data_IF_762872347881
#
_entry.id   IF_762872347881
#
_cell.length_a   1.000
_cell.length_b   1.000
_cell.length_c   1.000
_cell.angle_alpha   90.00
_cell.angle_beta   90.00
_cell.angle_gamma   90.00
#
_symmetry.space_group_name_H-M   'P 1'
#
loop_
_entity.id
_entity.type
_entity.pdbx_description
1 polymer ?
#
# COMPACT_ATOMS: atom_id res chain seq x y z
N UNK A 1 -4.81 26.35 -18.23
CA UNK A 1 -4.10 25.57 -17.07
C UNK A 1 -5.76 25.06 -16.26
N UNK A 2 -6.04 23.84 -15.85
CA UNK A 2 -7.37 23.70 -15.04
C UNK A 2 -7.30 23.96 -13.81
N UNK A 3 -8.20 24.90 -12.81
CA UNK A 3 -8.22 25.35 -11.52
C UNK A 3 -9.50 24.24 -11.03
N UNK A 4 -9.08 23.57 -10.17
CA UNK A 4 -9.50 22.55 -9.02
C UNK A 4 -10.11 23.27 -7.36
N UNK A 5 -11.30 23.39 -7.58
CA UNK A 5 -11.32 23.64 -6.27
C UNK A 5 -12.04 22.71 -4.76
N UNK A 6 -11.62 21.47 -4.71
CA UNK A 6 -12.04 20.42 -3.96
C UNK A 6 -12.39 21.17 -2.47
N UNK A 7 -13.24 20.29 -1.65
CA UNK A 7 -12.73 20.62 -0.54
C UNK A 7 -11.58 19.84 0.37
N UNK A 8 -11.16 19.13 -0.41
CA UNK A 8 -10.40 18.23 0.38
C UNK A 8 -8.92 17.82 -0.64
N UNK A 9 -7.88 18.55 -0.66
CA UNK A 9 -6.57 18.22 -1.49
C UNK A 9 -5.79 17.50 -0.58
N UNK A 10 -5.18 16.11 -1.38
CA UNK A 10 -4.59 15.13 -0.40
C UNK A 10 -3.49 15.07 -1.50
N UNK A 11 -2.36 15.32 -0.78
CA UNK A 11 -0.76 15.40 -1.31
C UNK A 11 -0.23 13.65 -0.81
N UNK A 12 -0.21 12.65 -1.43
CA UNK A 12 0.32 11.27 -1.53
C UNK A 12 -0.65 10.31 -1.26
N UNK A 13 -0.27 9.50 -1.69
CA UNK A 13 -1.21 8.26 -1.72
C UNK A 13 -0.62 7.09 -1.01
N UNK A 14 0.32 7.44 0.22
CA UNK A 14 0.33 6.33 0.99
C UNK A 14 -0.97 5.88 1.98
N UNK A 15 -0.72 5.38 3.14
CA UNK A 15 -1.91 4.61 3.79
C UNK A 15 -2.72 5.71 4.36
N UNK A 16 -2.08 6.79 4.97
CA UNK A 16 -2.83 7.86 5.39
C UNK A 16 -3.70 8.63 4.64
N UNK A 17 -2.72 8.85 3.13
CA UNK A 17 -3.48 10.21 1.96
C UNK A 17 -4.46 8.95 2.09
N UNK A 18 -4.35 7.94 1.57
CA UNK A 18 -5.63 7.02 0.93
C UNK A 18 -6.84 6.88 2.30
N UNK A 19 -6.78 6.46 3.29
CA UNK A 19 -7.73 6.80 4.47
C UNK A 19 -8.23 7.86 4.39
N UNK A 20 -7.66 9.11 4.29
CA UNK A 20 -8.13 10.08 4.17
C UNK A 20 -9.67 10.22 3.06
N UNK A 21 -8.56 10.53 1.97
CA UNK A 21 -9.54 10.25 0.72
C UNK A 21 -10.79 9.40 0.39
N UNK A 22 -10.59 8.04 0.49
CA UNK A 22 -11.57 7.16 1.12
C UNK A 22 -12.50 8.06 2.31
N UNK A 23 -12.16 7.99 3.41
CA UNK A 23 -13.18 8.71 4.37
C UNK A 23 -14.17 9.51 3.94
N UNK A 24 -13.10 10.75 3.09
CA UNK A 24 -13.82 12.03 2.88
C UNK A 24 -14.38 12.07 1.86
N UNK A 25 -14.80 10.64 0.31
CA UNK A 25 -15.33 10.45 -0.33
C UNK A 25 -16.38 9.68 0.47
N UNK A 26 -16.42 8.84 1.30
CA UNK A 26 -17.74 8.01 1.81
C UNK A 26 -18.72 9.24 2.47
N UNK A 27 -18.47 10.40 2.88
CA UNK A 27 -19.21 11.26 3.55
C UNK A 27 -19.94 12.44 2.34
N UNK A 28 -19.12 12.30 1.12
CA UNK A 28 -19.74 12.66 -0.40
C UNK A 28 -18.88 14.33 -0.50
N UNK A 29 -17.43 14.03 0.14
CA UNK A 29 -16.91 15.35 -0.19
C UNK A 29 -15.84 15.18 -1.36
N UNK A 30 -16.06 16.73 -1.98
CA UNK A 30 -14.99 16.68 -2.82
C UNK A 30 -13.67 16.54 -2.31
N UNK A 31 -13.05 15.48 -3.09
CA UNK A 31 -11.78 14.93 -3.10
C UNK A 31 -10.78 14.86 -3.77
N UNK A 32 -9.64 15.90 -4.13
CA UNK A 32 -8.38 15.40 -5.13
C UNK A 32 -7.44 14.69 -4.54
N UNK A 33 -6.65 13.78 -5.01
CA UNK A 33 -5.04 13.36 -4.47
C UNK A 33 -4.36 13.14 -5.55
N UNK A 34 -3.47 13.83 -4.72
CA UNK A 34 -2.10 13.39 -5.99
C UNK A 34 -1.21 12.94 -5.14
N UNK A 35 -0.77 11.79 -6.50
CA UNK A 35 0.19 11.25 -6.23
C UNK A 35 1.43 10.84 -7.24
N UNK A 36 3.24 11.26 -6.65
CA UNK A 36 3.72 11.39 -7.84
C UNK A 36 4.65 10.22 -7.97
N UNK A 37 3.97 9.16 -7.13
CA UNK A 37 5.33 7.72 -7.46
C UNK A 37 3.73 6.44 -7.75
N UNK A 38 4.37 5.78 -6.57
CA UNK A 38 2.69 4.31 -6.81
C UNK A 38 1.77 4.75 -5.96
N UNK A 39 0.83 4.38 -6.27
CA UNK A 39 -0.29 4.21 -5.31
C UNK A 39 0.23 3.34 -4.05
N UNK A 40 -0.57 3.54 -3.07
CA UNK A 40 -0.12 2.56 -1.88
C UNK A 40 0.82 2.81 -0.99
N UNK A 41 1.63 3.92 -1.63
CA UNK A 41 3.13 4.38 -0.84
C UNK A 41 4.14 3.50 -0.06
N UNK A 42 4.55 3.70 0.35
CA UNK A 42 5.83 2.68 1.03
C UNK A 42 5.10 1.73 1.76
N UNK A 43 4.24 1.50 2.60
CA UNK A 43 3.38 0.41 3.15
C UNK A 43 3.17 -0.89 1.98
N UNK A 44 2.52 -0.48 1.18
CA UNK A 44 2.12 -1.35 0.17
C UNK A 44 3.27 -1.64 -0.14
N UNK A 45 4.24 -0.63 -0.97
CA UNK A 45 5.26 -1.03 -2.31
C UNK A 45 6.63 -1.46 -1.66
N UNK A 46 6.97 -1.05 -0.56
CA UNK A 46 8.31 -1.46 0.17
C UNK A 46 8.34 -1.04 1.63
N UNK A 47 7.22 -1.44 2.47
CA UNK A 47 7.08 -1.76 3.52
C UNK A 47 6.33 -2.12 4.16
N UNK A 48 5.54 -2.36 4.71
CA UNK A 48 4.59 -3.25 5.70
C UNK A 48 4.28 -4.79 4.96
N UNK A 49 3.70 -4.12 3.70
CA UNK A 49 3.27 -5.52 3.49
C UNK A 49 4.40 -6.58 2.67
N UNK A 50 5.61 -5.87 2.37
CA UNK A 50 7.03 -7.06 1.65
C UNK A 50 7.71 -7.23 2.82
N UNK A 51 7.58 -6.89 3.92
CA UNK A 51 7.92 -6.69 5.29
C UNK A 51 7.58 -8.15 5.79
N UNK A 52 5.78 -8.06 6.25
CA UNK A 52 4.87 -9.13 6.88
C UNK A 52 5.34 -10.44 5.78
N UNK A 53 5.14 -10.02 4.58
CA UNK A 53 5.25 -11.59 4.03
C UNK A 53 6.43 -12.64 4.09
N UNK A 54 7.49 -11.32 4.22
CA UNK A 54 9.01 -12.56 4.55
C UNK A 54 9.19 -12.42 5.92
N UNK A 55 8.80 -12.19 7.47
CA UNK A 55 8.67 -12.05 8.18
C UNK A 55 7.73 -13.67 8.29
N UNK A 56 6.53 -13.74 7.59
CA UNK A 56 5.71 -14.87 7.55
C UNK A 56 6.14 -16.22 7.28
N UNK A 57 6.76 -16.38 6.01
CA UNK A 57 8.35 -17.55 5.45
C UNK A 57 9.49 -17.22 6.35
N UNK A 58 9.86 -16.61 7.39
CA UNK A 58 10.89 -16.77 8.25
C UNK A 58 10.12 -17.53 9.26
N UNK A 59 8.60 -17.45 9.62
CA UNK A 59 8.39 -18.06 10.84
C UNK A 59 7.65 -19.75 10.41
N UNK A 60 7.34 -19.66 8.82
CA UNK A 60 7.39 -21.32 8.71
C UNK A 60 8.92 -22.01 8.77
N UNK A 61 9.69 -20.99 8.36
CA UNK A 61 11.02 -21.61 8.23
C UNK A 61 11.10 -22.06 9.99
N UNK A 62 10.87 -21.02 10.80
CA UNK A 62 11.35 -21.69 11.86
C UNK A 62 10.73 -22.71 12.81
N UNK A 63 8.94 -22.69 12.01
CA UNK A 63 8.51 -23.70 13.08
C UNK A 63 9.05 -24.88 12.14
N UNK A 64 9.18 -25.11 11.16
CA UNK A 64 9.93 -26.63 11.06
C UNK A 64 11.16 -27.47 11.75
N UNK A 65 12.12 -25.98 12.26
CA UNK A 65 13.00 -26.40 13.10
C UNK A 65 12.91 -26.75 14.25
N UNK A 66 11.43 -26.27 14.95
CA UNK A 66 11.00 -26.28 16.16
C UNK A 66 9.69 -27.11 16.90
N UNK A 67 9.66 -27.92 15.59
CA UNK A 67 8.28 -28.76 16.12
C UNK A 67 8.09 -29.76 17.19
N UNK A 68 9.78 -30.08 17.81
CA UNK A 68 9.95 -31.40 18.80
C UNK A 68 9.31 -30.93 20.25
N UNK A 69 9.39 -29.50 20.65
CA UNK A 69 8.18 -29.05 21.71
C UNK A 69 6.73 -29.50 21.61
N UNK A 70 5.95 -29.96 20.34
CA UNK A 70 4.78 -29.77 20.37
C UNK A 70 4.48 -31.62 19.65
N UNK A 71 5.50 -32.24 19.88
CA UNK A 71 5.75 -33.35 19.70
C UNK A 71 6.13 -33.82 17.73
N UNK A 72 6.65 -32.80 17.16
CA UNK A 72 6.58 -33.31 15.92
C UNK A 72 8.00 -32.82 15.74
N UNK A 73 8.46 -33.67 15.07
CA UNK A 73 9.64 -34.12 14.57
C UNK A 73 10.31 -32.80 14.09
N UNK A 74 11.51 -32.19 14.06
CA UNK A 74 12.65 -31.61 13.53
C UNK A 74 12.59 -31.22 12.12
N UNK A 75 12.90 -30.32 11.10
CA UNK A 75 13.02 -30.75 9.55
C UNK A 75 13.69 -29.54 9.19
N UNK A 76 14.99 -29.15 8.87
CA UNK A 76 15.63 -28.05 8.34
C UNK A 76 15.45 -27.78 6.80
N UNK A 77 14.48 -27.05 6.75
CA UNK A 77 14.04 -26.52 5.88
C UNK A 77 14.40 -25.71 4.24
N UNK A 78 14.48 -26.53 3.56
CA UNK A 78 15.05 -26.07 2.19
C UNK A 78 14.57 -24.94 1.53
N UNK A 79 15.16 -23.74 2.20
CA UNK A 79 14.85 -22.62 1.47
C UNK A 79 15.79 -21.47 0.07
N UNK A 80 14.60 -21.69 -0.76
CA UNK A 80 14.58 -21.22 -1.69
C UNK A 80 14.60 -19.68 -2.12
N UNK A 81 15.25 -18.65 -1.95
CA UNK A 81 14.81 -17.49 -1.52
C UNK A 81 14.58 -16.39 -2.50
N UNK A 82 14.93 -17.43 -3.99
CA UNK A 82 14.24 -16.38 -5.33
C UNK A 82 12.97 -16.59 -5.15
N UNK A 83 12.02 -17.84 -4.78
CA UNK A 83 10.61 -18.37 -4.69
C UNK A 83 10.32 -17.41 -3.24
N UNK A 84 10.73 -17.17 -2.27
CA UNK A 84 10.51 -16.36 -1.89
C UNK A 84 10.27 -14.44 -1.91
N UNK A 85 11.19 -14.39 -2.63
CA UNK A 85 11.03 -12.99 -3.25
C UNK A 85 9.89 -12.60 -3.97
N UNK A 86 9.80 -13.93 -5.10
CA UNK A 86 8.65 -14.16 -5.91
C UNK A 86 6.93 -14.13 -5.22
N UNK A 87 6.84 -14.79 -3.90
CA UNK A 87 6.04 -14.89 -3.23
C UNK A 87 5.26 -13.50 -2.42
N UNK A 88 6.79 -12.35 -2.24
CA UNK A 88 6.29 -11.42 -1.51
C UNK A 88 6.04 -10.11 -2.73
N UNK A 89 6.02 -10.58 -3.88
CA UNK A 89 5.57 -9.87 -5.08
C UNK A 89 4.33 -9.98 -5.46
N UNK A 90 3.84 -11.03 -5.36
CA UNK A 90 2.85 -11.77 -5.53
C UNK A 90 1.54 -11.30 -4.15
N UNK A 91 2.15 -11.10 -3.09
CA UNK A 91 1.40 -10.65 -1.82
C UNK A 91 1.24 -9.20 -2.14
N UNK A 92 2.40 -8.26 -2.66
CA UNK A 92 2.52 -6.91 -3.05
C UNK A 92 1.33 -6.99 -4.05
N UNK A 93 1.04 -7.35 -5.08
CA UNK A 93 -0.15 -7.43 -6.24
C UNK A 93 -1.56 -7.64 -6.23
N UNK A 94 -1.69 -8.80 -5.38
CA UNK A 94 -3.07 -9.04 -4.65
C UNK A 94 -3.39 -8.14 -3.60
N UNK A 95 -3.10 -7.19 -3.40
CA UNK A 95 -3.22 -6.39 -2.54
C UNK A 95 -3.27 -4.92 -3.47
N UNK A 96 -2.72 -4.48 -4.25
CA UNK A 96 -2.50 -3.37 -5.14
C UNK A 96 -3.65 -3.04 -5.32
N UNK A 97 -4.70 -3.94 -5.92
CA UNK A 97 -5.74 -3.37 -6.41
C UNK A 97 -7.19 -2.60 -5.59
N UNK A 98 -6.70 -2.41 -4.01
CA UNK A 98 -7.30 -1.86 -2.98
C UNK A 98 -6.75 -0.47 -3.25
N UNK A 99 -5.56 -0.13 -3.61
CA UNK A 99 -5.13 1.14 -3.17
C UNK A 99 -4.48 1.47 -4.90
N UNK A 100 -5.41 1.27 -5.88
CA UNK A 100 -5.56 1.61 -7.50
C UNK A 100 -6.15 2.81 -7.36
N UNK A 101 -5.36 3.40 -8.22
CA UNK A 101 -6.27 4.83 -8.83
C UNK A 101 -7.78 4.39 -9.45
N UNK A 102 -8.15 3.10 -10.07
CA UNK A 102 -9.61 2.88 -10.39
C UNK A 102 -10.33 2.68 -9.54
N UNK A 103 -10.17 2.23 -8.14
CA UNK A 103 -10.35 2.45 -6.93
C UNK A 103 -11.04 3.28 -6.55
N UNK A 104 -10.16 4.72 -6.62
CA UNK A 104 -10.32 5.32 -5.92
C UNK A 104 -11.24 6.45 -6.23
N UNK A 105 -10.86 6.32 -7.87
CA UNK A 105 -12.02 7.13 -8.97
C UNK A 105 -13.26 6.53 -8.82
N UNK A 106 -13.85 5.02 -8.62
CA UNK A 106 -14.97 4.87 -8.49
C UNK A 106 -15.41 5.19 -7.24
N UNK A 107 -14.56 5.57 -5.82
CA UNK A 107 -14.96 6.35 -4.77
C UNK A 107 -15.19 7.78 -4.84
N UNK A 108 -15.44 7.93 -5.94
CA UNK A 108 -15.34 9.71 -6.43
C UNK A 108 -14.00 10.43 -5.89
N UNK A 109 -12.80 9.74 -6.33
CA UNK A 109 -11.53 10.53 -5.70
C UNK A 109 -11.01 10.68 -6.79
N UNK A 110 -10.75 12.22 -7.51
CA UNK A 110 -10.14 12.41 -8.70
C UNK A 110 -8.70 11.90 -8.27
N UNK A 111 -8.02 11.57 -8.54
CA UNK A 111 -6.71 10.96 -8.58
C UNK A 111 -6.12 11.47 -9.86
N UNK A 112 -4.95 12.49 -9.63
CA UNK A 112 -3.82 13.42 -10.38
C UNK A 112 -2.92 12.49 -10.25
N UNK A 113 -1.62 12.00 -11.00
CA UNK A 113 -0.67 11.19 -10.87
C UNK A 113 0.46 12.67 -11.07
N UNK A 114 0.91 13.06 -10.37
CA UNK A 114 2.04 14.07 -10.41
C UNK A 114 2.54 14.73 -9.08
N UNK A 115 3.72 15.10 -9.25
CA UNK A 115 3.97 15.83 -7.98
C UNK A 115 3.49 17.21 -7.93
N UNK A 116 2.67 17.03 -6.55
CA UNK A 116 2.54 18.81 -5.76
C UNK A 116 3.35 19.03 -4.26
N UNK A 117 2.99 20.26 -4.78
CA UNK A 117 3.91 21.46 -3.78
C UNK A 117 2.88 22.18 -3.60
N UNK A 118 3.01 22.56 -2.16
CA UNK A 118 2.63 24.32 -1.75
C UNK A 118 3.30 25.40 -2.67
N UNK A 119 2.02 26.53 -3.68
CA UNK A 119 2.73 27.42 -4.43
C UNK A 119 2.71 28.37 -2.93
N UNK A 120 1.41 28.26 -2.23
CA UNK A 120 1.15 29.63 -1.12
C UNK A 120 0.05 28.55 -0.43
N UNK A 121 0.06 29.47 1.00
CA UNK A 121 -1.13 28.85 2.00
C UNK A 121 -2.67 28.05 1.39
N UNK A 122 -3.04 28.56 0.54
CA UNK A 122 -4.38 27.96 -0.08
C UNK A 122 -4.21 27.28 -1.73
N UNK A 123 -2.82 27.14 -2.21
CA UNK A 123 -3.10 26.56 -3.52
C UNK A 123 -1.55 25.51 -3.40
N UNK A 124 -1.87 24.35 -3.94
CA UNK A 124 -1.03 23.63 -4.46
C UNK A 124 -1.12 23.64 -5.83
N UNK A 125 0.25 23.51 -6.50
CA UNK A 125 0.55 23.55 -8.02
C UNK A 125 1.36 22.13 -7.63
#
# INVERSE_FOLDING_TARGET
MQILTPDICVIGAGSGGLSVAAGAAAFGVSVVLVEKGKMGGDCLNYGCVPSKALIAAGKHAHALRNGAKFGIGNTEPEVNFKLVNQHIHEVIAAIAPNDSVGRFTALGVRVIQASAAFRDKDTVA
#
